data_IF_454647903442
#
_entry.id   IF_454647903442
#
_cell.length_a   1.000
_cell.length_b   1.000
_cell.length_c   1.000
_cell.angle_alpha   90.00
_cell.angle_beta   90.00
_cell.angle_gamma   90.00
#
_symmetry.space_group_name_H-M   'P 1'
#
loop_
_entity.id
_entity.type
_entity.pdbx_description
1 polymer ?
#
# COMPACT_ATOMS: atom_id res chain seq x y z
N UNK A 1 -8.14 -12.41 19.22
CA UNK A 1 -7.21 -13.42 18.64
C UNK A 1 -7.24 -14.10 17.40
N UNK A 2 -6.86 -13.10 16.42
CA UNK A 2 -5.70 -12.12 16.36
C UNK A 2 -6.04 -11.74 15.41
N UNK A 3 -5.63 -9.79 15.21
CA UNK A 3 -5.52 -9.01 14.44
C UNK A 3 -4.52 -9.08 14.25
N UNK A 4 -3.52 -9.82 14.93
CA UNK A 4 -2.20 -9.61 15.15
C UNK A 4 -1.42 -10.58 13.92
N UNK A 5 -2.32 -11.84 13.14
CA UNK A 5 -1.85 -12.91 12.34
C UNK A 5 -2.24 -11.91 10.72
N UNK A 6 -2.87 -10.91 10.57
CA UNK A 6 -3.00 -10.34 9.20
C UNK A 6 -1.93 -9.71 8.54
N UNK A 7 -1.09 -9.24 9.28
CA UNK A 7 -0.16 -8.71 8.16
C UNK A 7 1.03 -8.54 9.06
N UNK A 8 1.71 -9.98 8.84
CA UNK A 8 3.03 -10.57 9.44
C UNK A 8 4.21 -9.70 8.37
N UNK A 9 4.39 -9.22 7.33
CA UNK A 9 5.06 -8.17 6.37
C UNK A 9 5.14 -7.25 7.10
N UNK A 10 4.09 -6.36 7.70
CA UNK A 10 4.45 -5.28 8.90
C UNK A 10 5.23 -5.21 9.82
N UNK A 11 4.74 -6.69 10.73
CA UNK A 11 5.51 -6.77 11.83
C UNK A 11 6.73 -7.85 11.76
N UNK A 12 7.55 -8.00 10.64
CA UNK A 12 8.96 -8.38 10.04
C UNK A 12 9.70 -6.99 10.49
N UNK A 13 10.77 -7.77 10.63
CA UNK A 13 12.38 -7.01 10.37
C UNK A 13 12.29 -6.00 9.49
N UNK A 14 13.22 -5.16 9.77
CA UNK A 14 13.43 -4.62 7.91
C UNK A 14 14.36 -4.81 7.57
N UNK A 15 14.34 -5.03 5.95
CA UNK A 15 14.94 -5.64 5.07
C UNK A 15 16.31 -5.24 5.23
N UNK A 16 17.51 -6.13 5.23
CA UNK A 16 18.64 -5.60 4.59
C UNK A 16 19.46 -5.17 3.17
N UNK A 17 20.45 -5.35 3.46
CA UNK A 17 21.32 -4.85 2.04
C UNK A 17 21.11 -5.88 1.24
N UNK A 18 20.68 -5.66 -0.07
CA UNK A 18 20.21 -6.53 -1.06
C UNK A 18 18.88 -7.43 -0.83
N UNK A 19 17.86 -7.47 0.06
CA UNK A 19 16.58 -7.84 0.62
C UNK A 19 15.58 -7.20 -0.04
N UNK A 20 14.20 -7.72 -0.69
CA UNK A 20 13.30 -7.49 -1.25
C UNK A 20 12.10 -7.50 -0.95
N UNK A 21 12.20 -7.94 1.19
CA UNK A 21 10.80 -8.58 1.08
C UNK A 21 10.48 -6.96 1.85
N UNK A 22 9.10 -7.30 2.73
CA UNK A 22 8.42 -5.92 3.69
C UNK A 22 7.11 -5.42 3.19
N UNK A 23 7.07 -4.47 4.00
CA UNK A 23 6.17 -3.60 3.33
C UNK A 23 6.79 -2.04 2.89
N UNK A 24 6.55 -1.63 1.44
CA UNK A 24 6.67 -0.96 0.94
C UNK A 24 6.64 0.53 1.90
N UNK A 25 5.35 0.28 2.33
CA UNK A 25 5.06 1.63 2.74
C UNK A 25 5.40 1.71 4.12
N UNK A 26 6.34 0.49 4.79
CA UNK A 26 6.61 1.10 6.23
C UNK A 26 8.60 1.05 6.25
N UNK A 27 8.88 0.53 5.10
CA UNK A 27 10.32 0.20 5.51
C UNK A 27 11.11 1.02 4.30
N UNK A 28 10.30 1.45 3.03
CA UNK A 28 11.01 2.59 2.06
C UNK A 28 10.99 3.93 3.35
N UNK A 29 12.20 4.69 2.47
CA UNK A 29 11.93 6.38 3.28
C UNK A 29 10.90 6.74 2.42
N UNK A 30 10.19 7.96 3.00
CA UNK A 30 9.06 8.11 2.47
C UNK A 30 9.34 8.94 0.68
N UNK A 31 10.82 9.77 0.93
CA UNK A 31 11.10 10.59 -0.24
C UNK A 31 11.40 9.79 -1.56
N UNK A 32 12.48 8.58 -1.23
CA UNK A 32 11.92 7.06 -2.31
C UNK A 32 10.94 6.75 -2.45
N UNK A 33 9.65 6.37 -1.72
CA UNK A 33 8.60 6.00 -1.73
C UNK A 33 7.65 6.75 -2.87
N UNK A 34 7.85 8.12 -2.60
CA UNK A 34 7.23 8.93 -3.32
C UNK A 34 7.75 8.64 -5.21
N UNK A 35 8.93 8.82 -4.70
CA UNK A 35 9.96 8.48 -6.28
C UNK A 35 9.25 7.26 -7.12
N UNK A 36 9.01 6.74 -6.77
CA UNK A 36 8.86 5.18 -6.85
C UNK A 36 7.19 5.09 -7.49
N UNK A 37 6.57 5.74 -6.65
CA UNK A 37 5.21 6.37 -6.99
C UNK A 37 4.75 7.09 -8.37
N UNK A 38 5.40 8.00 -8.12
CA UNK A 38 5.70 9.05 -9.35
C UNK A 38 6.37 8.11 -10.89
N UNK A 39 7.54 7.51 -10.59
CA UNK A 39 8.21 6.72 -11.74
C UNK A 39 7.06 5.92 -12.51
N UNK A 40 6.20 5.33 -11.82
CA UNK A 40 5.02 4.18 -11.75
C UNK A 40 4.65 4.71 -13.24
N UNK A 41 4.24 6.19 -13.30
CA UNK A 41 3.36 7.00 -14.20
C UNK A 41 1.85 6.73 -14.08
N UNK A 42 1.46 6.23 -13.63
CA UNK A 42 0.04 5.31 -13.53
C UNK A 42 -1.05 6.25 -11.94
N UNK A 43 0.13 7.48 -11.22
CA UNK A 43 -0.94 7.89 -10.14
C UNK A 43 -0.85 9.53 -10.32
N UNK A 44 -2.16 9.56 -9.53
CA UNK A 44 -2.16 11.43 -9.99
C UNK A 44 -1.08 12.09 -8.80
N UNK A 45 -0.88 13.45 -9.02
CA UNK A 45 0.52 14.11 -7.76
C UNK A 45 -0.52 13.57 -6.17
N UNK A 46 -1.54 14.09 -6.82
CA UNK A 46 -2.62 14.25 -4.86
C UNK A 46 -2.84 12.38 -4.72
N UNK A 47 -2.69 11.79 -5.68
CA UNK A 47 -2.79 10.56 -4.80
C UNK A 47 -1.38 9.58 -4.26
N UNK A 48 -0.10 10.40 -5.01
CA UNK A 48 1.10 9.84 -4.20
C UNK A 48 0.90 10.71 -2.96
N UNK A 49 0.53 11.77 -3.09
CA UNK A 49 1.00 12.56 -1.81
C UNK A 49 0.03 11.84 -0.44
N UNK A 50 -1.56 11.41 -0.59
CA UNK A 50 -2.07 11.01 -0.14
C UNK A 50 -1.44 9.54 0.74
N UNK A 51 -0.87 8.83 -0.49
CA UNK A 51 -0.12 7.49 -0.08
C UNK A 51 0.49 7.31 0.91
N UNK A 52 1.92 8.38 0.21
CA UNK A 52 3.13 9.17 1.60
C UNK A 52 3.02 9.73 2.73
N UNK A 53 1.73 10.78 2.50
CA UNK A 53 1.39 10.92 3.73
C UNK A 53 0.54 9.56 4.83
N UNK A 54 0.03 8.56 4.73
CA UNK A 54 -0.83 7.44 5.08
C UNK A 54 0.28 6.87 5.69
N UNK A 55 1.77 7.02 4.69
CA UNK A 55 2.68 5.76 5.19
C UNK A 55 3.94 6.85 6.09
N UNK A 56 3.84 7.79 5.97
CA UNK A 56 4.97 8.56 6.77
C UNK A 56 3.72 8.84 8.16
N UNK A 57 2.60 8.86 8.23
CA UNK A 57 2.04 8.90 9.80
C UNK A 57 1.45 7.13 10.00
N UNK A 58 2.35 6.41 9.45
CA UNK A 58 2.51 4.48 9.91
C UNK A 58 1.31 4.39 10.19
N UNK A 59 0.14 4.33 9.04
CA UNK A 59 -1.01 4.13 8.62
C UNK A 59 -0.97 3.18 7.26
N UNK A 60 0.23 2.04 7.64
CA UNK A 60 0.52 1.70 6.42
C UNK A 60 -0.30 0.64 5.16
N UNK A 61 -1.41 0.30 6.18
CA UNK A 61 -2.44 -0.73 5.41
C UNK A 61 -3.49 0.23 5.00
N UNK A 62 -3.87 1.46 5.52
CA UNK A 62 -4.64 2.53 4.55
C UNK A 62 -4.23 3.10 3.45
N UNK A 63 -2.18 3.35 3.49
CA UNK A 63 -1.55 3.45 2.57
C UNK A 63 -1.98 2.34 1.01
N UNK A 64 -1.75 1.02 1.53
CA UNK A 64 -1.80 0.33 0.97
C UNK A 64 -3.44 0.17 0.04
N UNK A 65 -4.00 0.53 1.00
CA UNK A 65 -6.02 0.58 0.21
C UNK A 65 -5.90 1.88 -0.69
N UNK A 66 -5.28 3.21 -0.71
CA UNK A 66 -5.61 4.06 -1.58
C UNK A 66 -4.38 3.62 -2.51
N UNK A 67 -3.46 3.34 -2.48
CA UNK A 67 -2.37 2.66 -3.57
C UNK A 67 -3.44 1.77 -4.68
N UNK A 68 -4.23 1.10 -4.01
CA UNK A 68 -4.77 -0.17 -4.49
C UNK A 68 -5.53 1.13 -5.26
N UNK A 69 -6.99 1.70 -4.82
CA UNK A 69 -8.17 2.46 -5.28
C UNK A 69 -7.09 3.40 -6.20
N UNK A 70 -6.31 4.25 -6.09
CA UNK A 70 -5.86 4.76 -7.44
C UNK A 70 -5.51 4.18 -8.52
N UNK A 71 -4.97 2.90 -8.41
CA UNK A 71 -4.36 2.08 -9.19
C UNK A 71 -5.90 1.31 -10.03
N UNK A 72 -7.11 1.41 -9.87
CA UNK A 72 -8.14 0.50 -10.02
C UNK A 72 -9.48 2.03 -10.62
N UNK A 73 -9.23 2.84 -10.83
CA UNK A 73 -9.95 4.26 -11.12
C UNK A 73 -11.11 4.07 -11.66
N UNK A 74 -11.52 2.83 -12.33
CA UNK A 74 -13.11 2.03 -12.92
C UNK A 74 -13.61 1.56 -11.78
N UNK A 75 -13.36 1.54 -10.57
CA UNK A 75 -14.13 1.07 -9.55
C UNK A 75 -15.16 2.09 -9.57
N UNK A 76 -16.50 1.27 -9.03
CA UNK A 76 -17.35 1.92 -8.48
C UNK A 76 -17.29 3.05 -7.04
N UNK A 77 -17.95 3.90 -6.32
CA UNK A 77 -17.81 4.57 -5.48
C UNK A 77 -17.85 3.74 -4.09
N UNK A 78 -18.87 2.49 -4.40
CA UNK A 78 -19.84 1.61 -4.02
C UNK A 78 -18.27 0.44 -3.51
N UNK A 79 -17.99 -0.07 -4.30
CA UNK A 79 -16.45 -0.90 -4.52
C UNK A 79 -15.64 -0.50 -3.90
N UNK A 80 -14.87 0.93 -4.20
CA UNK A 80 -14.17 1.56 -3.90
C UNK A 80 -14.08 1.58 -2.12
N UNK A 81 -15.40 2.26 -1.72
CA UNK A 81 -15.21 1.64 -0.17
C UNK A 81 -15.66 0.95 0.56
N UNK A 82 -15.89 -0.27 -0.31
CA UNK A 82 -15.87 -2.15 0.41
C UNK A 82 -14.42 -2.38 0.53
N UNK A 83 -13.68 -1.91 -0.16
CA UNK A 83 -12.03 -1.85 -0.83
C UNK A 83 -11.19 -1.94 0.86
N UNK A 84 -10.98 -3.46 1.48
CA UNK A 84 -10.11 -4.21 2.65
C UNK A 84 -9.43 -4.71 2.12
N UNK A 85 -8.11 -4.71 2.54
CA UNK A 85 -6.82 -5.25 2.19
C UNK A 85 -6.16 -5.36 3.62
N UNK A 86 -6.25 -6.36 4.43
CA UNK A 86 -5.23 -6.63 5.52
C UNK A 86 -3.89 -7.64 4.79
N UNK A 87 -4.21 -8.67 4.10
CA UNK A 87 -3.42 -9.85 3.42
C UNK A 87 -3.01 -9.16 2.00
N UNK A 88 -1.32 -9.84 1.52
CA UNK A 88 -1.28 -9.59 0.03
C UNK A 88 -1.99 -9.97 -1.05
N UNK A 89 -2.27 -11.52 -0.50
CA UNK A 89 -3.24 -12.25 -1.75
C UNK A 89 -4.90 -11.20 -1.56
N UNK A 90 -5.17 -10.74 -0.73
CA UNK A 90 -6.38 -10.37 -0.86
C UNK A 90 -6.24 -8.56 -1.81
N UNK A 91 -4.85 -8.69 -2.15
CA UNK A 91 -4.71 -7.11 -2.79
C UNK A 91 -4.97 -7.97 -4.10
N UNK A 92 -4.13 -9.24 -4.59
CA UNK A 92 -3.87 -9.83 -5.65
C UNK A 92 -5.46 -9.93 -5.92
N UNK A 93 -6.17 -10.72 -5.63
CA UNK A 93 -7.46 -11.37 -5.92
C UNK A 93 -8.62 -10.29 -5.77
N UNK A 94 -8.26 -8.97 -5.56
CA UNK A 94 -9.31 -7.99 -5.72
C UNK A 94 -8.82 -7.17 -7.14
N UNK A 95 -7.38 -7.10 -7.41
CA UNK A 95 -6.95 -6.77 -8.61
C UNK A 95 -7.13 -7.58 -9.75
N UNK A 96 -7.98 -9.20 -9.69
CA UNK A 96 -8.65 -9.87 -10.61
C UNK A 96 -9.80 -9.84 -10.72
N UNK A 97 -10.61 -8.95 -10.39
CA UNK A 97 -11.61 -8.78 -10.77
C UNK A 97 -12.18 -7.43 -11.63
#
# INVERSE_FOLDING_TARGET
MDAVLESLIISQAAPGVGEFHGCPFKHMDPELLRQRLTLGGRLTTDAVDAIVIRARDKQYQLACREYFKAMHPSLSPEDAAAVNINHPNQFFELGQK
#
